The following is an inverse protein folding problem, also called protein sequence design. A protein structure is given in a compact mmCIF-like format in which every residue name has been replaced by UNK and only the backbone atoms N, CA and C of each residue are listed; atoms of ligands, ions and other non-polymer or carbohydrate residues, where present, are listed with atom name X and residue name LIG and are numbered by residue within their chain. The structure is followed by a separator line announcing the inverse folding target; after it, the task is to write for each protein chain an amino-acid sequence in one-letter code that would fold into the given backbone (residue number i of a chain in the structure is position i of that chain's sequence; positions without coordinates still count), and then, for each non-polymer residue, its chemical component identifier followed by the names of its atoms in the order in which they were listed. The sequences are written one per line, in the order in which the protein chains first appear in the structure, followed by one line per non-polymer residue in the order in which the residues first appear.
data_IF_902363353951
#
_entry.id   IF_902363353951
#
_cell.length_a   1.000
_cell.length_b   1.000
_cell.length_c   1.000
_cell.angle_alpha   90.00
_cell.angle_beta   90.00
_cell.angle_gamma   90.00
#
_symmetry.space_group_name_H-M   'P 1'
#
loop_
_entity.id
_entity.type
_entity.pdbx_description
1 polymer ?
#
# COMPACT_ATOMS: atom_id res chain seq x y z
N UNK A 1 -2.28 20.99 -7.02
CA UNK A 1 -2.23 20.44 -7.62
C UNK A 1 -2.74 19.89 -9.32
N UNK A 2 -2.93 19.57 -10.21
CA UNK A 2 -3.78 19.08 -11.33
C UNK A 2 -4.97 18.49 -11.45
N UNK A 3 -6.00 18.57 -11.78
CA UNK A 3 -7.24 18.45 -11.21
C UNK A 3 -7.32 17.28 -11.93
N UNK A 4 -6.35 17.02 -12.77
CA UNK A 4 -6.64 15.36 -13.54
C UNK A 4 -5.43 14.20 -12.70
N UNK A 5 -4.54 14.76 -12.47
CA UNK A 5 -3.66 14.33 -11.63
C UNK A 5 -4.40 13.78 -10.20
N UNK A 6 -5.66 14.44 -9.73
CA UNK A 6 -6.29 13.99 -8.85
C UNK A 6 -7.60 13.24 -8.81
N UNK A 7 -7.78 13.31 -9.73
CA UNK A 7 -8.57 12.28 -10.38
C UNK A 7 -7.88 10.93 -10.40
N UNK A 8 -6.54 10.99 -11.54
CA UNK A 8 -6.49 10.00 -11.48
C UNK A 8 -5.55 9.34 -10.18
N UNK A 9 -5.08 9.84 -9.44
CA UNK A 9 -5.11 9.11 -7.91
C UNK A 9 -6.39 8.41 -7.46
N UNK A 10 -7.11 9.29 -7.18
CA UNK A 10 -8.77 8.50 -6.60
C UNK A 10 -9.18 7.43 -7.34
N UNK A 11 -8.78 6.97 -9.15
CA UNK A 11 -9.08 6.07 -9.47
C UNK A 11 -7.99 4.76 -9.03
N UNK A 12 -6.76 5.04 -9.20
CA UNK A 12 -6.05 4.38 -9.20
C UNK A 12 -5.84 3.84 -7.66
N UNK A 13 -5.58 4.78 -6.60
CA UNK A 13 -5.95 4.67 -5.15
C UNK A 13 -7.35 3.36 -5.15
N UNK A 14 -8.52 3.25 -5.76
CA UNK A 14 -9.16 2.64 -5.29
C UNK A 14 -9.34 0.88 -6.40
N UNK A 15 -8.62 1.11 -7.34
CA UNK A 15 -8.32 -0.24 -8.29
C UNK A 15 -6.89 -0.75 -7.30
N UNK A 16 -6.08 -0.07 -6.89
CA UNK A 16 -5.00 -0.52 -6.55
C UNK A 16 -5.23 -1.11 -5.16
N UNK A 17 -6.41 -0.71 -4.52
CA UNK A 17 -6.71 -0.79 -2.91
C UNK A 17 -7.14 -2.24 -2.83
N UNK A 18 -8.30 -2.51 -4.51
CA UNK A 18 -9.06 -3.95 -4.61
C UNK A 18 -8.02 -4.92 -4.99
N UNK A 19 -6.88 -4.10 -5.55
CA UNK A 19 -5.74 -5.12 -6.15
C UNK A 19 -5.04 -5.96 -4.44
N UNK A 20 -4.55 -5.11 -3.24
CA UNK A 20 -4.49 -5.38 -2.06
C UNK A 20 -5.13 -6.14 -1.38
N UNK A 21 -6.54 -5.98 -1.37
CA UNK A 21 -7.34 -7.03 -0.96
C UNK A 21 -8.10 -8.36 -1.56
N UNK A 22 -7.71 -8.46 -2.58
CA UNK A 22 -7.72 -9.71 -3.82
C UNK A 22 -6.37 -10.18 -3.67
N UNK A 23 -5.30 -10.11 -3.37
CA UNK A 23 -4.40 -10.54 -3.01
C UNK A 23 -4.10 -11.51 -1.44
N UNK A 24 -4.62 -10.61 -0.41
CA UNK A 24 -5.16 -10.75 1.36
C UNK A 24 -6.35 -11.93 0.96
N UNK A 25 -6.93 -11.90 0.31
CA UNK A 25 -8.25 -13.01 -0.03
C UNK A 25 -7.96 -14.24 -0.74
N UNK A 26 -6.29 -14.36 -0.81
CA UNK A 26 -6.04 -16.04 -1.24
C UNK A 26 -6.42 -17.25 -0.17
N UNK A 27 -6.04 -18.03 -1.00
CA UNK A 27 -6.20 -19.59 -0.27
C UNK A 27 -5.02 -19.61 1.25
N UNK A 28 -5.23 -20.47 2.12
CA UNK A 28 -4.47 -21.01 2.79
C UNK A 28 -3.67 -21.93 1.80
N UNK A 29 -2.18 -22.07 2.49
CA UNK A 29 -1.08 -22.95 1.22
C UNK A 29 -1.30 -24.16 1.56
N UNK A 30 -2.47 -24.64 2.87
CA UNK A 30 -2.53 -26.18 2.38
C UNK A 30 -3.90 -26.76 2.05
N UNK A 31 -4.17 -25.78 0.63
CA UNK A 31 -4.62 -27.08 -0.32
C UNK A 31 -4.12 -27.31 -1.43
N UNK A 32 -4.22 -29.18 -0.91
CA UNK A 32 -3.47 -30.09 -1.86
C UNK A 32 -4.24 -29.71 -3.95
N UNK A 33 -3.29 -29.90 -4.43
CA UNK A 33 -3.47 -29.81 -5.94
C UNK A 33 -2.71 -30.06 -6.79
N UNK A 34 -2.76 -30.40 -7.96
CA UNK A 34 -1.62 -31.28 -8.38
C UNK A 34 -1.94 -30.81 -10.04
N UNK A 35 -0.92 -31.20 -11.15
CA UNK A 35 -0.65 -31.43 -12.26
C UNK A 35 -1.23 -29.99 -12.99
N UNK A 36 -2.11 -29.65 -13.93
CA UNK A 36 -2.40 -28.59 -14.25
C UNK A 36 -3.18 -27.37 -13.87
N UNK A 37 -4.26 -28.42 -12.38
CA UNK A 37 -4.66 -27.35 -11.65
C UNK A 37 -3.61 -26.33 -10.66
N UNK A 38 -2.82 -27.24 -10.28
CA UNK A 38 -1.12 -26.66 -9.31
C UNK A 38 -0.82 -25.33 -10.22
N UNK A 39 -0.71 -25.97 -11.63
CA UNK A 39 -0.10 -24.43 -12.22
C UNK A 39 -0.92 -23.42 -12.36
N UNK A 40 -2.03 -23.75 -12.45
CA UNK A 40 -3.56 -22.43 -12.67
C UNK A 40 -2.98 -22.13 -11.17
N UNK A 41 -3.08 -22.48 -10.46
CA UNK A 41 -3.66 -22.28 -9.06
C UNK A 41 -2.34 -21.10 -9.01
N UNK A 42 -1.09 -21.56 -9.42
CA UNK A 42 0.34 -20.63 -8.80
C UNK A 42 0.70 -19.93 -9.91
N UNK A 43 -0.22 -19.52 -11.22
CA UNK A 43 -0.20 -18.50 -11.78
C UNK A 43 -1.65 -17.80 -11.31
N UNK A 44 -1.91 -17.81 -10.65
CA UNK A 44 -2.98 -16.82 -10.12
C UNK A 44 -2.31 -16.61 -8.91
N UNK A 45 -1.80 -16.94 -7.93
CA UNK A 45 -1.33 -16.40 -6.60
C UNK A 45 -0.27 -15.46 -6.76
N UNK A 46 0.28 -16.16 -8.30
CA UNK A 46 1.53 -15.28 -8.40
C UNK A 46 1.60 -13.55 -8.86
N UNK A 47 0.40 -13.64 -9.72
CA UNK A 47 -0.30 -12.52 -10.27
C UNK A 47 -1.04 -12.03 -9.39
N UNK A 48 -1.82 -12.14 -8.17
CA UNK A 48 -1.63 -11.00 -7.10
C UNK A 48 -0.91 -10.93 -6.03
N UNK A 49 0.22 -11.43 -6.11
CA UNK A 49 1.44 -11.07 -5.37
C UNK A 49 1.73 -9.79 -6.34
N UNK A 50 2.22 -9.91 -7.46
CA UNK A 50 2.99 -9.15 -8.23
C UNK A 50 1.81 -8.08 -8.33
N UNK A 51 0.32 -8.03 -8.62
CA UNK A 51 -0.60 -6.95 -8.53
C UNK A 51 -0.30 -6.40 -6.68
N UNK A 52 -0.41 -6.99 -5.57
CA UNK A 52 -0.13 -5.97 -4.09
C UNK A 52 1.23 -5.29 -4.18
N UNK A 53 2.67 -5.98 -4.57
CA UNK A 53 3.70 -5.02 -4.75
C UNK A 53 3.27 -4.04 -5.45
N UNK A 54 2.85 -4.16 -6.60
CA UNK A 54 2.59 -3.21 -7.65
C UNK A 54 1.45 -1.75 -6.98
N UNK A 55 0.48 -2.26 -6.04
CA UNK A 55 -0.16 -1.25 -5.34
C UNK A 55 0.60 -0.65 -4.01
N UNK A 56 0.93 -1.65 -3.32
CA UNK A 56 2.19 -1.07 -2.23
C UNK A 56 2.95 0.26 -2.89
N UNK A 57 3.78 0.18 -3.68
CA UNK A 57 4.32 0.64 -4.79
C UNK A 57 3.64 1.78 -4.91
N UNK A 58 2.62 1.85 -5.56
CA UNK A 58 2.01 3.03 -5.94
C UNK A 58 1.23 3.77 -4.79
N UNK A 59 1.10 2.96 -3.68
CA UNK A 59 0.53 4.35 -2.27
C UNK A 59 2.08 4.78 -1.79
N UNK A 60 3.13 3.90 -1.47
CA UNK A 60 4.30 4.65 -1.48
C UNK A 60 4.72 5.56 -2.12
N UNK A 61 4.72 5.68 -3.65
CA UNK A 61 5.00 6.77 -4.55
C UNK A 61 4.11 7.88 -4.28
N UNK A 62 2.69 7.81 -4.59
CA UNK A 62 1.68 8.77 -4.31
C UNK A 62 1.98 9.83 -2.70
N UNK A 63 2.30 8.65 -1.38
CA UNK A 63 2.63 9.44 -0.89
C UNK A 63 3.57 10.12 -0.68
N UNK A 64 4.48 9.93 -1.00
CA UNK A 64 5.99 11.09 -1.90
C UNK A 64 5.52 11.71 -2.35
N UNK A 65 5.07 11.39 -3.39
CA UNK A 65 4.56 12.95 -4.35
C UNK A 65 3.48 13.28 -3.38
N UNK A 66 2.50 13.57 -2.80
CA UNK A 66 1.97 14.85 -2.11
C UNK A 66 2.17 15.09 -0.91
N UNK A 67 3.51 14.34 -0.39
CA UNK A 67 4.03 15.06 0.96
C UNK A 67 5.35 16.01 0.19
N UNK A 68 6.07 15.88 -0.56
CA UNK A 68 6.72 16.67 -1.10
C UNK A 68 6.21 18.00 -2.33
N UNK A 69 5.17 17.86 -2.62
CA UNK A 69 4.53 18.58 -3.02
C UNK A 69 3.87 19.55 -2.29
N UNK A 70 4.74 20.86 -2.73
CA UNK A 70 4.86 22.03 -2.12
C UNK A 70 5.07 22.57 -0.42
N UNK A 71 5.95 21.01 -0.34
CA UNK A 71 6.78 21.04 0.60
C UNK A 71 7.70 22.23 0.88
N UNK A 72 7.60 22.70 2.79
CA UNK A 72 8.72 23.89 2.79
C UNK A 72 9.08 23.31 4.34
N UNK A 73 10.51 23.52 4.45
CA UNK A 73 10.76 23.65 6.01
C UNK A 73 9.75 24.04 7.38
N UNK A 74 9.00 25.31 6.70
CA UNK A 74 7.87 26.24 7.42
C UNK A 74 6.97 25.28 7.50
N UNK A 75 6.79 24.75 6.34
CA UNK A 75 5.51 23.97 6.24
C UNK A 75 5.21 22.87 6.87
N UNK A 76 6.30 22.57 6.86
CA UNK A 76 6.26 20.65 7.04
C UNK A 76 5.38 20.20 8.86
N UNK A 77 5.53 21.55 9.81
CA UNK A 77 5.04 20.80 10.74
C UNK A 77 3.19 20.97 10.40
N UNK A 78 3.05 22.12 9.86
CA UNK A 78 1.16 21.78 9.37
C UNK A 78 1.06 20.77 8.67
N UNK A 79 1.90 20.00 7.74
CA UNK A 79 1.48 18.77 6.97
C UNK A 79 1.87 17.75 8.04
N UNK A 80 2.83 17.49 9.22
CA UNK A 80 2.54 16.81 9.55
C UNK A 80 1.55 16.59 10.49
N UNK A 81 1.01 17.55 11.27
CA UNK A 81 -0.21 17.59 12.10
C UNK A 81 -1.41 17.39 11.07
N UNK A 82 -1.67 17.48 10.07
CA UNK A 82 -2.52 17.26 8.97
C UNK A 82 -2.61 15.32 8.94
N UNK A 83 -1.31 15.08 8.81
CA UNK A 83 -1.51 13.14 8.57
C UNK A 83 -1.55 12.61 9.70
N UNK A 84 -1.37 13.76 11.34
CA UNK A 84 -1.30 12.83 12.38
C UNK A 84 -3.11 12.41 12.07
N UNK A 85 -3.80 13.23 11.86
CA UNK A 85 -5.29 13.26 12.11
C UNK A 85 -5.95 12.68 10.49
N UNK A 86 -5.26 12.19 9.59
CA UNK A 86 -5.45 11.57 8.49
C UNK A 86 -4.93 9.85 8.67
N UNK A 87 -3.55 9.65 9.44
CA UNK A 87 -3.01 8.67 9.48
C UNK A 87 -3.18 7.67 10.51
N UNK A 88 -2.79 8.41 11.84
CA UNK A 88 -2.39 8.21 12.86
C UNK A 88 -3.22 7.84 13.81
N UNK A 89 -4.62 8.82 13.81
CA UNK A 89 -5.67 8.51 14.32
C UNK A 89 -6.86 7.71 14.01
N UNK A 90 -6.74 7.08 12.23
CA UNK A 90 -7.65 6.37 12.15
C UNK A 90 -6.52 5.03 12.11
N UNK A 91 -5.66 5.18 12.17
CA UNK A 91 -4.46 4.11 12.18
C UNK A 91 -4.75 3.70 13.83
N UNK A 92 -4.87 4.30 14.92
CA UNK A 92 -5.03 3.95 16.45
C UNK A 92 -6.34 3.33 16.48
N UNK A 93 -7.56 3.88 16.25
CA UNK A 93 -8.98 3.70 15.75
C UNK A 93 -9.05 2.28 15.85
N UNK A 94 -8.51 1.97 14.41
CA UNK A 94 -8.89 0.68 13.83
C UNK A 94 -7.58 -0.42 14.69
N UNK A 95 -6.91 -0.19 14.99
CA UNK A 95 -6.05 -0.94 16.04
C UNK A 95 -7.02 -1.24 17.22
N UNK A 96 -7.22 -0.21 18.18
CA UNK A 96 -8.07 -0.62 18.82
C UNK A 96 -9.31 -1.51 18.42
N UNK A 97 -10.46 -0.81 17.76
CA UNK A 97 -11.24 -2.18 17.33
C UNK A 97 -11.07 -3.53 16.99
N UNK A 98 -9.88 -3.75 16.16
CA UNK A 98 -9.34 -5.08 16.27
C UNK A 98 -8.52 -5.54 17.40
N UNK A 99 -8.04 -4.98 18.12
CA UNK A 99 -7.70 -5.73 19.45
C UNK A 99 -9.41 -5.89 19.87
N UNK A 100 -10.16 -5.34 19.95
CA UNK A 100 -11.38 -5.68 20.77
C UNK A 100 -11.70 -6.77 20.04
N UNK A 101 -11.92 -6.83 19.08
CA UNK A 101 -12.53 -7.93 18.28
C UNK A 101 -12.00 -9.19 18.34
N UNK A 102 -10.68 -9.17 18.00
CA UNK A 102 -9.57 -10.33 18.79
C UNK A 102 -10.18 -10.93 20.29
N UNK A 103 -10.42 -10.01 21.41
CA UNK A 103 -10.37 -10.17 22.60
C UNK A 103 -12.20 -10.96 22.43
N UNK A 104 -12.73 -10.57 22.04
CA UNK A 104 -14.08 -11.55 21.64
C UNK A 104 -14.18 -12.51 20.77
N UNK A 105 -13.31 -13.30 20.07
CA UNK A 105 -13.41 -14.07 19.49
C UNK A 105 -11.98 -15.10 20.80
N UNK A 106 -11.90 -14.42 22.16
CA UNK A 106 -10.62 -14.95 23.09
C UNK A 106 -9.48 -15.57 22.34
N UNK A 107 -8.55 -14.48 21.29
CA UNK A 107 -7.34 -14.47 21.16
C UNK A 107 -6.69 -14.06 22.00
N UNK A 108 -6.22 -14.91 22.64
CA UNK A 108 -5.22 -13.99 24.24
C UNK A 108 -3.99 -12.95 23.93
N UNK A 109 -4.22 -11.38 23.76
CA UNK A 109 -3.26 -10.75 23.76
C UNK A 109 -3.07 -9.79 24.93
N UNK A 110 -2.01 -9.46 25.15
CA UNK A 110 -1.65 -8.73 26.88
C UNK A 110 -2.20 -7.37 26.09
N UNK A 111 -2.26 -6.33 27.01
CA UNK A 111 -2.17 -4.90 26.88
C UNK A 111 -0.60 -4.40 26.21
N UNK A 112 0.08 -4.66 26.74
CA UNK A 112 1.61 -5.19 26.75
C UNK A 112 2.09 -5.28 25.25
N UNK A 113 1.51 -6.75 24.65
CA UNK A 113 1.83 -7.06 23.68
C UNK A 113 0.76 -5.64 22.78
N UNK A 114 0.12 -5.46 22.57
CA UNK A 114 -1.23 -4.48 22.32
C UNK A 114 -0.20 -3.44 21.70
N UNK A 115 0.50 -2.42 23.07
CA UNK A 115 0.93 -1.44 22.69
C UNK A 115 2.16 -1.64 21.98
N UNK A 116 3.11 -2.60 22.44
CA UNK A 116 4.41 -3.38 21.74
C UNK A 116 4.15 -3.56 19.70
N UNK A 117 3.42 -3.93 19.54
CA UNK A 117 2.93 -4.71 18.31
C UNK A 117 1.87 -3.29 17.55
N UNK A 118 1.65 -2.28 18.24
CA UNK A 118 1.12 -1.27 17.31
C UNK A 118 2.00 -0.18 17.22
N UNK A 119 2.72 -0.06 18.05
CA UNK A 119 4.08 1.58 18.28
C UNK A 119 5.42 0.80 17.96
N UNK A 120 5.62 -0.51 18.21
CA UNK A 120 7.15 -0.99 18.01
C UNK A 120 7.31 -1.36 16.75
N UNK A 121 8.44 -1.62 15.81
CA UNK A 121 8.21 -2.08 14.10
C UNK A 121 9.16 -3.29 14.30
N UNK A 122 8.77 -4.01 15.12
CA UNK A 122 9.46 -5.51 15.76
C UNK A 122 8.07 -6.52 15.21
N UNK A 123 7.06 -6.67 15.28
CA UNK A 123 5.93 -7.28 15.45
C UNK A 123 4.81 -6.86 14.30
N UNK A 124 4.27 -7.79 13.68
CA UNK A 124 2.59 -7.18 13.05
C UNK A 124 1.21 -6.48 13.98
N UNK A 125 1.16 -5.14 13.83
CA UNK A 125 0.06 -4.77 13.78
C UNK A 125 -1.02 -6.16 14.42
N UNK A 126 -2.22 -5.48 15.41
CA UNK A 126 -3.44 -6.23 15.49
C UNK A 126 -4.05 -6.40 13.82
N UNK A 127 -4.24 -5.34 13.31
CA UNK A 127 -5.13 -5.12 12.40
C UNK A 127 -2.99 -4.78 10.84
N UNK A 128 -3.14 -6.23 10.70
CA UNK A 128 -1.61 -6.13 10.17
C UNK A 128 -1.63 -5.72 9.04
N UNK A 129 -2.62 -5.17 8.26
CA UNK A 129 -2.84 -4.41 6.82
C UNK A 129 -2.29 -2.82 6.77
N UNK A 130 -2.75 -2.60 8.33
CA UNK A 130 -2.99 -0.89 8.51
C UNK A 130 -1.29 -0.54 8.63
N UNK A 131 -0.18 -1.27 8.82
CA UNK A 131 1.21 -1.02 8.70
C UNK A 131 1.67 -0.15 8.15
N UNK A 132 1.34 0.48 6.85
CA UNK A 132 1.40 1.38 6.15
C UNK A 132 0.81 2.91 6.04
N UNK A 133 -0.13 2.93 7.48
CA UNK A 133 -0.33 4.14 7.46
C UNK A 133 0.59 4.68 8.97
N UNK A 134 0.76 3.68 9.13
CA UNK A 134 2.07 4.11 10.75
C UNK A 134 3.49 4.62 10.03
N UNK A 135 4.01 3.65 8.56
CA UNK A 135 4.82 3.81 8.20
C UNK A 135 5.18 4.69 7.71
N UNK A 136 4.03 5.59 6.44
CA UNK A 136 4.31 6.86 6.07
C UNK A 136 3.73 7.80 6.69
N UNK A 137 3.43 7.73 7.91
CA UNK A 137 3.85 9.03 9.21
C UNK A 137 4.69 8.92 9.38
N UNK A 138 5.58 7.87 10.17
CA UNK A 138 6.85 8.01 10.44
C UNK A 138 8.05 8.64 9.02
N UNK A 139 7.54 8.42 7.98
CA UNK A 139 8.33 8.72 6.76
C UNK A 139 7.75 10.45 7.10
N UNK A 140 7.03 10.96 6.82
CA UNK A 140 6.41 12.20 6.90
C UNK A 140 7.17 13.23 8.10
N UNK A 141 8.04 12.46 9.28
CA UNK A 141 8.69 12.96 10.34
C UNK A 141 10.25 12.79 9.64
N UNK A 142 10.45 11.98 8.76
CA UNK A 142 11.97 12.37 8.17
C UNK A 142 11.98 13.07 6.75
N UNK A 143 10.94 13.70 6.46
CA UNK A 143 10.90 14.37 5.47
C UNK A 143 11.77 15.22 5.06
N UNK A 144 11.96 16.43 6.26
CA UNK A 144 13.37 17.49 6.51
C UNK A 144 14.25 16.93 5.80
N UNK A 145 14.88 15.88 6.54
CA UNK A 145 15.76 15.56 5.86
C UNK A 145 16.38 15.38 4.34
N UNK A 146 15.19 14.80 3.88
CA UNK A 146 15.00 14.53 2.02
C UNK A 146 15.16 15.90 1.08
N UNK A 147 14.00 16.59 2.21
CA UNK A 147 13.88 17.76 1.71
C UNK A 147 14.95 18.88 1.38
N UNK A 148 16.06 18.68 2.78
CA UNK A 148 17.44 19.43 2.97
C UNK A 148 18.18 19.32 1.76
N UNK A 149 18.38 18.01 1.19
CA UNK A 149 18.90 17.24 0.34
C UNK A 149 18.53 17.70 -1.16
N UNK A 150 17.34 17.72 -1.20
CA UNK A 150 16.71 17.84 -2.86
C UNK A 150 16.95 19.77 -3.20
N UNK A 151 16.59 20.43 -2.07
CA UNK A 151 16.95 21.96 -1.78
C UNK A 151 17.89 22.31 -2.00
N UNK A 152 19.58 21.52 -1.72
CA UNK A 152 20.59 21.89 -2.29
C UNK A 152 21.43 21.24 -3.47
N UNK A 153 20.25 19.88 -3.77
CA UNK A 153 21.39 19.24 -4.86
C UNK A 153 20.93 19.74 -5.88
N UNK A 154 19.67 20.51 -6.32
CA UNK A 154 19.32 20.75 -7.83
C UNK A 154 18.59 19.45 -8.66
N UNK A 155 17.78 19.84 -9.65
CA UNK A 155 17.31 18.97 -10.30
C UNK A 155 17.98 17.47 -10.56
N UNK A 156 19.05 17.78 -11.38
CA UNK A 156 19.79 16.34 -12.10
C UNK A 156 20.74 15.61 -10.76
N UNK A 157 21.51 16.57 -10.15
CA UNK A 157 22.05 15.54 -8.88
C UNK A 157 21.03 15.24 -7.89
N UNK A 158 19.62 16.08 -7.44
CA UNK A 158 18.70 15.27 -6.58
C UNK A 158 18.31 14.01 -7.09
N UNK A 159 18.13 14.05 -8.65
CA UNK A 159 17.59 12.72 -9.34
C UNK A 159 18.95 11.21 -9.35
N UNK A 160 20.13 11.35 -9.15
CA UNK A 160 21.38 11.18 -9.32
C UNK A 160 21.57 10.73 -7.99
N UNK A 161 21.03 11.38 -7.43
CA UNK A 161 21.17 11.12 -5.51
C UNK A 161 20.04 10.26 -4.91
N UNK A 162 18.54 10.43 -5.25
CA UNK A 162 17.63 9.30 -5.41
C UNK A 162 17.65 8.38 -6.01
N UNK A 163 18.13 8.13 -7.40
CA UNK A 163 19.09 6.79 -7.74
C UNK A 163 19.94 6.00 -7.02
N UNK A 164 20.42 6.72 -5.96
CA UNK A 164 22.09 6.21 -5.58
C UNK A 164 20.93 5.88 -4.16
N UNK A 165 20.08 6.54 -3.31
CA UNK A 165 19.81 5.96 -2.54
C UNK A 165 18.71 4.34 -2.81
N UNK A 166 17.91 4.52 -4.12
CA UNK A 166 17.17 3.25 -4.24
C UNK A 166 18.00 2.31 -4.34
N UNK A 167 18.98 2.78 -5.01
CA UNK A 167 20.07 1.22 -4.90
C UNK A 167 20.77 0.96 -3.79
N UNK A 168 21.01 1.76 -2.91
CA UNK A 168 21.81 1.39 -1.49
C UNK A 168 20.19 0.34 -1.29
N UNK A 169 19.01 1.08 -1.08
CA UNK A 169 17.71 0.46 -0.20
C UNK A 169 17.83 -1.29 -0.85
N UNK A 170 17.86 -1.61 -2.22
CA UNK A 170 17.96 -2.51 -2.83
C UNK A 170 19.35 -2.74 -2.04
N UNK A 171 20.57 -2.74 -2.21
CA UNK A 171 21.67 -3.37 -1.87
C UNK A 171 21.26 -4.33 0.01
N UNK A 172 20.78 -3.13 0.30
CA UNK A 172 20.61 -3.59 2.18
C UNK A 172 19.61 -4.45 2.27
N UNK A 173 18.49 -4.59 1.43
CA UNK A 173 17.87 -5.60 1.23
C UNK A 173 18.49 -6.90 0.93
N UNK A 174 19.60 -6.84 0.12
CA UNK A 174 20.17 -7.96 -1.11
C UNK A 174 21.50 -8.79 -0.05
N UNK A 175 21.82 -7.94 1.17
CA UNK A 175 23.12 -8.09 1.58
C UNK A 175 22.25 -9.02 3.34
N UNK A 176 22.99 -10.25 3.81
CA UNK A 176 22.88 -10.94 4.90
C UNK A 176 22.68 -9.66 6.06
N UNK A 177 23.46 -9.14 5.70
CA UNK A 177 23.35 -7.80 7.01
C UNK A 177 21.96 -7.04 6.65
N UNK A 178 20.85 -6.98 6.41
CA UNK A 178 19.81 -6.90 6.61
C UNK A 178 18.66 -8.23 7.07
N UNK A 179 18.93 -9.13 6.95
CA UNK A 179 18.61 -9.89 7.32
C UNK A 179 18.56 -9.76 8.81
N UNK A 180 19.72 -9.55 9.34
CA UNK A 180 20.42 -9.21 10.87
C UNK A 180 19.54 -8.15 11.64
N UNK A 181 19.32 -6.97 10.85
CA UNK A 181 18.93 -6.07 11.30
C UNK A 181 17.14 -5.77 10.68
N UNK A 182 16.87 -6.33 9.96
CA UNK A 182 15.54 -6.77 9.78
C UNK A 182 14.76 -8.08 10.02
N UNK A 183 14.82 -8.76 11.05
CA UNK A 183 14.28 -9.45 11.72
C UNK A 183 12.79 -9.40 11.71
N UNK A 184 12.72 -8.14 12.08
CA UNK A 184 11.46 -7.15 12.82
C UNK A 184 10.51 -7.10 11.53
N UNK A 185 9.17 -7.58 11.74
CA UNK A 185 7.70 -7.59 11.38
C UNK A 185 8.22 -6.86 9.90
N UNK A 186 7.31 -5.68 10.04
CA UNK A 186 7.18 -4.69 8.85
C UNK A 186 8.20 -3.42 7.91
N UNK A 187 9.17 -3.75 8.89
CA UNK A 187 10.41 -2.80 8.50
C UNK A 187 11.28 -3.39 7.13
N UNK A 188 11.49 -4.88 7.03
CA UNK A 188 11.61 -4.92 6.08
C UNK A 188 11.18 -4.11 4.62
N UNK A 189 9.09 -4.21 5.00
CA UNK A 189 8.68 -3.50 3.68
C UNK A 189 8.79 -2.12 3.66
N UNK A 190 9.28 -1.92 4.58
CA UNK A 190 9.50 -0.24 4.40
C UNK A 190 10.56 -0.03 3.71
N UNK A 191 11.28 -0.19 4.29
CA UNK A 191 12.56 -0.68 3.17
C UNK A 191 12.53 -1.42 2.01
N UNK A 192 11.59 -1.98 1.65
CA UNK A 192 11.53 -2.91 0.18
C UNK A 192 10.45 -1.63 -0.85
N UNK A 193 9.71 -0.48 -0.08
CA UNK A 193 8.84 0.32 -0.81
C UNK A 193 9.42 1.80 -0.72
N UNK A 194 10.35 2.27 -0.13
CA UNK A 194 11.42 3.27 0.11
C UNK A 194 11.69 3.68 -1.23
N UNK A 195 12.44 2.72 -2.61
CA UNK A 195 12.34 3.55 -3.55
C UNK A 195 11.48 3.61 -4.24
N UNK A 196 10.37 3.17 -4.06
CA UNK A 196 8.88 4.04 -4.49
C UNK A 196 8.86 5.49 -4.14
N UNK A 197 8.64 5.78 -2.68
CA UNK A 197 8.90 6.87 -2.01
C UNK A 197 9.23 7.84 -2.24
N UNK A 198 10.52 7.47 -2.29
CA UNK A 198 11.53 8.56 -2.79
C UNK A 198 11.77 9.09 -4.11
N UNK A 199 11.11 8.07 -5.30
CA UNK A 199 11.00 8.63 -6.76
C UNK A 199 9.64 9.47 -6.49
N UNK A 200 8.12 8.98 -6.38
CA UNK A 200 7.50 10.10 -5.32
C UNK A 200 7.49 11.57 -4.68
N UNK A 201 8.75 11.40 -4.11
CA UNK A 201 9.08 12.70 -3.29
C UNK A 201 10.26 13.50 -3.93
N UNK A 202 10.67 12.64 -5.30
CA UNK A 202 11.71 13.79 -5.91
C UNK A 202 10.33 14.43 -7.09
N UNK A 203 9.98 13.38 -7.53
CA UNK A 203 8.76 14.46 -8.42
C UNK A 203 7.53 14.78 -8.09
N UNK A 204 7.62 14.55 -6.84
CA UNK A 204 6.48 16.04 -5.53
C UNK A 204 7.29 16.89 -5.59
N UNK A 205 8.44 17.22 -5.16
CA UNK A 205 9.18 18.18 -5.06
C UNK A 205 9.47 19.30 -6.42
N UNK A 206 9.68 18.31 -7.46
CA UNK A 206 10.89 19.29 -8.84
C UNK A 206 9.77 19.15 -10.01
N UNK A 207 8.22 18.32 -10.28
CA UNK A 207 7.56 18.78 -10.92
C UNK A 207 6.48 19.74 -11.03
N UNK A 208 6.34 20.65 -9.81
CA UNK A 208 6.32 22.10 -9.96
C UNK A 208 6.99 23.23 -10.90
N UNK A 209 8.48 23.08 -10.86
CA UNK A 209 9.44 23.81 -11.32
C UNK A 209 9.60 23.42 -12.59
N UNK A 210 8.98 21.85 -13.36
CA UNK A 210 9.65 21.72 -14.58
C UNK A 210 8.42 21.51 -16.00
N UNK A 211 8.49 22.07 -16.68
CA UNK A 211 7.68 21.00 -18.00
C UNK A 211 7.60 20.18 -18.12
N UNK A 212 6.70 19.55 -18.78
CA UNK A 212 5.76 18.24 -18.93
C UNK A 212 6.77 17.25 -19.87
N UNK A 213 7.75 17.85 -20.51
CA UNK A 213 8.50 17.20 -21.29
C UNK A 213 9.49 16.86 -20.64
N UNK A 214 9.95 17.88 -19.48
CA UNK A 214 11.43 17.31 -18.68
C UNK A 214 10.75 16.19 -17.89
N UNK A 215 9.46 16.27 -17.00
CA UNK A 215 9.16 15.49 -16.13
C UNK A 215 8.88 13.94 -16.90
N UNK A 216 8.76 13.78 -18.31
CA UNK A 216 9.16 12.61 -18.96
C UNK A 216 10.07 12.05 -19.00
N UNK A 217 10.98 13.39 -19.29
CA UNK A 217 12.45 12.54 -19.67
C UNK A 217 13.49 11.91 -18.46
N UNK A 218 12.69 12.52 -16.92
CA UNK A 218 13.14 11.99 -15.79
C UNK A 218 12.60 10.68 -15.17
N UNK A 219 11.42 10.72 -16.14
CA UNK A 219 10.54 9.26 -16.34
C UNK A 219 11.40 8.23 -16.71
N UNK A 220 11.13 8.55 -17.95
CA UNK A 220 12.14 7.65 -18.69
C UNK A 220 13.31 7.45 -18.34
N UNK A 221 14.23 8.02 -18.22
CA UNK A 221 15.52 7.76 -17.24
C UNK A 221 15.40 6.96 -16.00
N UNK A 222 14.46 7.52 -15.46
CA UNK A 222 14.21 6.12 -14.49
C UNK A 222 13.81 4.82 -14.86
N UNK A 223 12.72 4.94 -15.63
CA UNK A 223 12.51 3.09 -15.98
C UNK A 223 13.74 2.93 -16.51
N UNK A 224 14.52 3.55 -17.52
CA UNK A 224 15.32 2.90 -18.56
C UNK A 224 16.45 2.29 -17.14
N UNK A 225 16.61 3.31 -16.11
CA UNK A 225 17.78 3.02 -14.86
C UNK A 225 17.27 1.12 -13.92
N UNK A 226 15.91 1.54 -14.19
CA UNK A 226 15.79 0.42 -13.21
C UNK A 226 15.42 -1.00 -14.26
N UNK A 227 15.14 -0.82 -15.30
CA UNK A 227 15.12 -1.95 -15.93
C UNK A 227 16.78 -2.78 -16.54
N UNK A 228 17.68 -1.60 -16.27
CA UNK A 228 19.17 -1.70 -16.14
C UNK A 228 19.37 -2.35 -14.56
N UNK A 229 19.04 -1.75 -14.07
CA UNK A 229 18.73 -2.40 -12.75
C UNK A 229 18.72 -4.27 -12.42
N UNK A 230 17.53 -4.05 -12.64
CA UNK A 230 16.43 -5.60 -12.68
C UNK A 230 17.25 -6.22 -13.85
N UNK A 231 18.23 -6.47 -14.91
CA UNK A 231 19.02 -7.26 -16.17
C UNK A 231 20.71 -6.99 -15.51
N UNK A 232 21.15 -6.19 -14.19
CA UNK A 232 22.32 -7.17 -13.46
C UNK A 232 21.54 -7.27 -12.05
N UNK A 233 20.86 -7.60 -11.85
CA UNK A 233 20.40 -7.90 -10.92
C UNK A 233 19.45 -9.17 -10.26
N UNK A 234 19.18 -9.91 -11.68
CA UNK A 234 18.29 -10.30 -12.43
C UNK A 234 17.37 -11.52 -11.49
N UNK A 235 18.49 -12.10 -9.99
CA UNK A 235 18.02 -13.05 -9.04
C UNK A 235 17.11 -12.10 -7.94
N UNK A 236 17.01 -11.35 -7.69
CA UNK A 236 16.76 -10.72 -6.65
C UNK A 236 15.53 -9.00 -7.20
N UNK A 237 15.94 -8.92 -8.01
CA UNK A 237 15.08 -7.23 -8.78
C UNK A 237 14.16 -7.16 -9.83
N UNK A 238 13.46 -8.55 -10.07
CA UNK A 238 12.56 -8.04 -11.40
C UNK A 238 11.26 -7.38 -10.32
N UNK A 239 11.57 -6.85 -9.56
CA UNK A 239 10.44 -5.30 -8.44
C UNK A 239 10.57 -4.09 -8.64
N UNK A 240 12.48 -4.05 -9.37
CA UNK A 240 12.34 -2.26 -9.50
C UNK A 240 11.42 -2.21 -10.24
N UNK A 241 11.12 -2.28 -11.41
CA UNK A 241 10.85 -2.00 -12.87
C UNK A 241 8.89 -1.55 -12.03
N UNK A 242 8.14 -2.33 -11.46
CA UNK A 242 7.49 -2.76 -10.72
C UNK A 242 7.07 -1.57 -9.69
N UNK A 243 8.39 -0.75 -8.96
CA UNK A 243 7.97 0.09 -7.89
C UNK A 243 8.23 1.94 -9.30
N UNK A 244 8.65 1.84 -10.21
CA UNK A 244 8.74 3.20 -11.23
C UNK A 244 7.23 3.24 -12.15
N UNK A 245 6.56 1.43 -12.63
CA UNK A 245 5.18 1.25 -13.33
C UNK A 245 4.79 2.61 -12.35
N UNK A 246 4.35 2.59 -11.72
CA UNK A 246 3.09 3.54 -10.56
C UNK A 246 3.19 4.75 -11.13
N UNK A 247 4.08 5.75 -11.16
CA UNK A 247 4.51 6.80 -11.83
C UNK A 247 4.47 6.76 -13.02
N UNK A 248 4.40 6.57 -13.95
CA UNK A 248 4.13 6.05 -15.58
C UNK A 248 2.16 6.00 -15.21
N UNK A 249 1.70 5.64 -14.44
CA UNK A 249 0.08 4.96 -14.34
C UNK A 249 -0.15 6.79 -13.83
N UNK A 250 0.52 7.18 -12.69
CA UNK A 250 0.24 8.81 -12.43
C UNK A 250 0.04 9.67 -13.22
N UNK A 251 1.16 9.62 -14.13
CA UNK A 251 1.60 10.72 -14.85
C UNK A 251 0.98 10.68 -16.76
N UNK A 252 0.87 9.16 -16.62
CA UNK A 252 0.84 9.02 -18.16
C UNK A 252 -0.86 8.14 -18.69
N UNK A 253 -1.36 7.23 -17.47
CA UNK A 253 -2.28 7.34 -17.64
C UNK A 253 -3.51 7.71 -18.65
N UNK A 254 -4.30 8.13 -19.40
CA UNK A 254 -5.49 8.50 -19.51
C UNK A 254 -6.88 8.07 -18.64
N UNK A 255 -7.66 8.93 -17.79
CA UNK A 255 -8.34 8.25 -16.83
C UNK A 255 -9.61 8.49 -17.78
N UNK A 256 -10.14 7.49 -18.51
CA UNK A 256 -11.73 7.73 -18.94
C UNK A 256 -12.84 8.56 -17.87
N UNK A 257 -13.60 9.49 -18.77
CA UNK A 257 -14.60 10.20 -18.70
C UNK A 257 -15.54 9.48 -17.32
N UNK A 258 -16.17 8.34 -17.91
CA UNK A 258 -16.88 7.36 -17.07
C UNK A 258 -16.10 6.91 -15.99
N UNK A 259 -15.06 6.88 -15.73
CA UNK A 259 -14.03 6.12 -14.42
C UNK A 259 -13.73 7.27 -13.32
N UNK A 260 -13.97 8.76 -14.03
CA UNK A 260 -13.98 10.04 -13.22
C UNK A 260 -15.17 10.00 -11.85
N UNK A 261 -14.18 10.76 -10.87
CA UNK A 261 -15.28 11.03 -9.92
C UNK A 261 -16.26 9.63 -9.03
N UNK A 262 -16.20 8.39 -9.49
CA UNK A 262 -16.98 7.52 -8.75
C UNK A 262 -17.45 7.56 -7.07
N UNK A 263 -18.36 7.76 -6.60
CA UNK A 263 -18.80 7.57 -5.55
C UNK A 263 -17.80 6.39 -4.66
N UNK A 264 -17.71 5.28 -5.48
CA UNK A 264 -17.04 3.98 -4.98
C UNK A 264 -15.47 4.16 -4.37
N UNK A 265 -15.19 5.20 -5.06
CA UNK A 265 -13.68 5.65 -4.45
C UNK A 265 -13.81 5.91 -3.09
N UNK A 266 -14.27 6.70 -2.10
CA UNK A 266 -14.78 7.00 -1.23
C UNK A 266 -14.31 6.05 0.17
N UNK A 267 -14.65 4.60 -0.62
CA UNK A 267 -14.79 3.93 0.17
C UNK A 267 -13.52 3.24 0.51
N UNK A 268 -12.66 3.54 -0.42
CA UNK A 268 -11.39 2.84 -0.41
C UNK A 268 -10.68 2.36 1.08
N UNK A 269 -10.93 3.65 1.58
CA UNK A 269 -9.45 3.77 3.37
C UNK A 269 -10.56 2.52 4.20
N UNK A 270 -12.25 2.85 3.92
CA UNK A 270 -12.97 1.48 4.57
C UNK A 270 -12.65 -0.08 4.16
N UNK A 271 -12.30 -0.22 3.02
CA UNK A 271 -12.23 -1.10 1.95
C UNK A 271 -10.84 -1.93 2.71
N UNK A 272 -9.83 -0.89 2.28
CA UNK A 272 -8.52 -1.27 3.09
C UNK A 272 -8.62 -1.83 4.25
N UNK A 273 -8.94 -1.21 5.57
CA UNK A 273 -9.68 -1.10 6.74
C UNK A 273 -9.99 -1.94 6.85
N UNK A 274 -11.28 -2.82 6.73
CA UNK A 274 -12.03 -3.57 6.99
C UNK A 274 -11.58 -5.01 6.62
N UNK A 275 -10.51 -4.97 5.08
CA UNK A 275 -10.41 -6.42 4.80
C UNK A 275 -9.61 -7.31 5.44
N UNK A 276 -8.79 -7.30 6.52
CA UNK A 276 -7.49 -7.89 7.75
C UNK A 276 -8.96 -8.22 8.43
N UNK A 277 -9.56 -7.75 9.41
CA UNK A 277 -10.06 -8.11 10.59
C UNK A 277 -11.17 -8.94 9.73
N UNK A 278 -12.29 -8.97 8.82
CA UNK A 278 -13.31 -9.19 8.05
C UNK A 278 -12.99 -10.66 7.10
N UNK A 279 -11.70 -10.73 6.90
CA UNK A 279 -11.17 -12.04 6.41
C UNK A 279 -10.55 -12.97 7.56
N UNK A 280 -10.04 -12.54 8.10
CA UNK A 280 -9.52 -13.51 9.64
C UNK A 280 -10.55 -13.86 10.05
N UNK A 281 -12.02 -13.04 10.94
CA UNK A 281 -12.57 -13.47 11.22
C UNK A 281 -13.93 -14.01 10.78
N UNK A 282 -14.06 -13.93 9.45
CA UNK A 282 -15.39 -14.46 8.60
C UNK A 282 -15.29 -15.19 7.54
N UNK A 283 -14.51 -14.80 6.63
CA UNK A 283 -14.13 -14.80 5.02
C UNK A 283 -13.33 -16.33 5.05
N UNK A 284 -12.19 -16.15 5.81
CA UNK A 284 -11.27 -17.31 5.97
C UNK A 284 -12.17 -18.94 6.24
N UNK A 285 -12.55 -18.36 7.77
CA UNK A 285 -13.40 -19.54 7.79
C UNK A 285 -14.56 -20.71 7.17
N UNK A 286 -15.29 -19.42 6.45
CA UNK A 286 -16.42 -20.24 5.10
C UNK A 286 -15.15 -20.56 4.32
N UNK A 287 -14.42 -20.03 3.79
CA UNK A 287 -13.76 -20.20 2.32
C UNK A 287 -12.99 -22.31 2.93
N UNK A 288 -12.48 -22.56 4.46
CA UNK A 288 -12.05 -23.11 4.70
C UNK A 288 -12.66 -24.74 4.69
N UNK A 289 -14.16 -24.12 5.10
CA UNK A 289 -15.19 -25.01 5.36
C UNK A 289 -15.20 -25.43 3.59
N UNK A 290 -15.52 -24.44 2.59
CA UNK A 290 -15.62 -24.73 1.25
C UNK A 290 -14.87 -26.17 0.75
N UNK A 291 -13.54 -25.84 1.23
CA UNK A 291 -12.56 -26.46 0.47
C UNK A 291 -13.00 -27.90 1.23
N UNK A 292 -13.37 -28.22 2.66
CA UNK A 292 -13.60 -29.60 3.15
C UNK A 292 -14.84 -29.90 2.42
N UNK A 293 -15.72 -29.27 2.41
CA UNK A 293 -17.06 -29.69 1.89
C UNK A 293 -16.81 -30.33 0.40
N UNK A 294 -15.91 -29.36 -0.30
CA UNK A 294 -15.76 -30.14 -2.08
C UNK A 294 -14.21 -29.98 -2.12
N UNK A 295 -13.68 -31.19 -2.03
CA UNK A 295 -12.52 -31.68 -1.50
C UNK A 295 -11.94 -31.97 -3.74
N UNK A 296 -13.57 -32.28 -4.25
CA UNK A 296 -12.86 -32.47 -5.88
C UNK A 296 -13.24 -31.29 -6.48
N UNK A 297 -13.17 -29.99 -6.12
CA UNK A 297 -13.33 -29.15 -7.02
C UNK A 297 -11.94 -28.26 -7.36
N UNK A 298 -11.75 -28.10 -8.48
CA UNK A 298 -10.47 -27.26 -9.01
C UNK A 298 -10.06 -26.34 -7.92
N UNK A 299 -8.69 -26.28 -7.42
CA UNK A 299 -8.54 -25.50 -6.20
C UNK A 299 -8.01 -24.02 -7.04
N UNK A 300 -7.44 -23.81 -8.52
CA UNK A 300 -7.49 -22.50 -9.34
C UNK A 300 -8.62 -21.89 -9.38
N UNK A 301 -9.78 -22.83 -9.43
CA UNK A 301 -11.41 -22.01 -9.70
C UNK A 301 -11.66 -21.79 -8.41
N UNK A 302 -11.46 -22.19 -7.29
CA UNK A 302 -11.77 -21.98 -6.49
C UNK A 302 -10.99 -20.39 -5.60
N UNK A 303 -10.08 -20.53 -5.87
CA UNK A 303 -8.69 -19.55 -5.96
C UNK A 303 -9.30 -18.27 -6.25
N UNK A 304 -9.53 -18.35 -7.68
CA UNK A 304 -10.28 -17.52 -8.51
C UNK A 304 -11.38 -16.34 -7.92
N UNK A 305 -12.54 -17.33 -8.12
CA UNK A 305 -13.56 -17.27 -7.94
C UNK A 305 -13.88 -16.25 -6.65
N UNK A 306 -13.35 -17.40 -5.05
CA UNK A 306 -13.16 -16.94 -4.09
C UNK A 306 -13.00 -15.67 -3.69
N UNK A 307 -11.53 -14.80 -4.48
CA UNK A 307 -11.07 -13.80 -3.90
C UNK A 307 -12.27 -12.90 -4.94
N UNK A 308 -12.20 -12.44 -5.90
CA UNK A 308 -13.65 -11.76 -6.31
C UNK A 308 -14.91 -11.54 -5.45
N UNK A 309 -15.69 -12.85 -4.96
CA UNK A 309 -16.86 -12.56 -3.96
C UNK A 309 -16.51 -12.43 -2.59
N UNK A 310 -14.76 -12.69 -1.86
CA UNK A 310 -14.83 -12.11 -1.14
C UNK A 310 -14.70 -10.08 -1.07
N UNK A 311 -14.04 -9.86 -2.41
CA UNK A 311 -13.85 -8.35 -2.92
C UNK A 311 -15.29 -7.90 -2.76
N UNK A 312 -15.91 -8.64 -3.26
CA UNK A 312 -17.64 -7.79 -3.43
C UNK A 312 -18.18 -8.09 -1.97
N UNK A 313 -17.93 -9.06 -1.07
CA UNK A 313 -18.53 -9.06 -0.08
C UNK A 313 -18.05 -8.08 0.76
N UNK A 314 -16.71 -7.64 0.89
CA UNK A 314 -16.16 -6.62 1.50
C UNK A 314 -16.57 -5.06 0.96
N UNK A 315 -16.94 -5.27 -0.26
CA UNK A 315 -16.84 -3.32 -1.18
C UNK A 315 -18.79 -3.04 -0.61
N UNK A 316 -19.64 -4.42 -0.24
CA UNK A 316 -21.06 -4.27 0.30
C UNK A 316 -20.95 -3.77 1.86
N UNK A 317 -20.26 -4.58 2.33
CA UNK A 317 -19.80 -4.21 4.06
C UNK A 317 -19.36 -3.21 4.38
N UNK A 318 -18.49 -2.26 3.59
CA UNK A 318 -17.90 -0.90 3.78
C UNK A 318 -18.53 0.17 3.08
N UNK A 319 -19.61 -0.07 2.55
CA UNK A 319 -20.83 0.32 1.82
C UNK A 319 -21.99 0.44 2.92
N UNK A 320 -22.50 -0.53 3.10
CA UNK A 320 -22.58 -0.73 4.33
C UNK A 320 -22.61 0.47 5.83
N UNK A 321 -21.20 -0.09 6.28
CA UNK A 321 -20.77 0.39 7.29
C UNK A 321 -20.79 1.83 7.11
N UNK A 322 -20.14 2.42 5.81
CA UNK A 322 -20.26 3.48 5.61
C UNK A 322 -21.76 4.36 5.53
N UNK A 323 -22.53 3.79 4.83
CA UNK A 323 -24.27 4.53 4.75
C UNK A 323 -24.69 4.72 6.19
N UNK A 324 -24.23 3.30 7.31
CA UNK A 324 -24.35 3.81 8.39
C UNK A 324 -23.92 4.81 9.65
N UNK A 325 -22.79 4.66 9.44
CA UNK A 325 -21.93 5.80 9.98
C UNK A 325 -22.02 7.00 9.69
N UNK A 326 -22.19 7.44 8.49
CA UNK A 326 -22.72 8.79 7.73
C UNK A 326 -24.05 8.85 8.08
N UNK A 327 -25.23 8.08 8.50
CA UNK A 327 -25.95 8.58 8.95
C UNK A 327 -26.31 8.67 10.42
N UNK A 328 -25.72 7.97 11.49
CA UNK A 328 -26.26 7.58 12.61
C UNK A 328 -24.72 8.39 13.62
N UNK A 329 -23.82 8.43 13.04
CA UNK A 329 -21.93 8.96 13.77
C UNK A 329 -21.44 9.23 12.76
N UNK A 330 -21.84 10.13 12.54
CA UNK A 330 -20.60 10.75 11.46
C UNK A 330 -19.42 11.43 11.87
N UNK A 331 -19.03 11.62 13.14
CA UNK A 331 -17.95 11.89 13.77
C UNK A 331 -17.22 10.90 13.71
N UNK A 332 -17.65 9.42 14.34
CA UNK A 332 -17.02 8.19 14.23
C UNK A 332 -16.23 7.82 12.46
N UNK A 333 -17.57 8.34 11.51
CA UNK A 333 -16.48 7.86 10.37
C UNK A 333 -15.97 8.67 10.15
N UNK A 334 -15.64 10.15 10.54
CA UNK A 334 -14.24 11.07 10.27
C UNK A 334 -12.85 10.58 10.75
N UNK A 335 -13.50 10.38 12.17
CA UNK A 335 -12.01 9.05 12.93
C UNK A 335 -11.75 8.07 12.45
N UNK A 336 -12.68 7.06 11.87
CA UNK A 336 -12.59 6.13 11.27
C UNK A 336 -11.49 5.94 9.87
N UNK A 337 -11.91 7.39 8.93
CA UNK A 337 -11.33 7.54 8.03
C UNK A 337 -10.65 8.44 7.80
N UNK A 338 -10.42 8.85 8.63
CA UNK A 338 -9.00 10.05 8.67
C UNK A 338 -9.84 11.71 7.92
N UNK A 339 -11.22 12.11 8.04
CA UNK A 339 -11.63 13.05 7.45
C UNK A 339 -11.86 12.82 5.63
N UNK A 340 -11.14 11.52 5.23
CA UNK A 340 -11.90 11.23 3.54
C UNK A 340 -13.15 11.15 3.30
N UNK A 341 -13.69 12.24 2.72
CA UNK A 341 -15.12 11.96 2.30
C UNK A 341 -15.02 11.70 0.86
#
# INVERSE_FOLDING_TARGET
MNQEISRRISFLGFVMTCGIVLYHCGPSPAVPSVGLDQVCFDAISNFFTNTATLAMSYFFAVTGYLLFLNLSLRGWAGKVKRRTFSLLVPYLAWQCLTFAVNLLHHEAMTKREFLKTTFLLDQWPPDGALWYLYAVFLLALLAPVILLIYERAGRCRGFCLTFAAILFFYWLQSADFASAFCQYGYVNNILRYMPSYLLGAYFGFYCTQASEIDNLRFLLAALLAALAADAVFSSFFSLITLQVLPLFALFLLPTPEFLCDRKVYHLSFLVYALHQPLLKHLLHPIRDLMYVVYPASPAALINGLGRVLYLLAILCLARALHTMLSRFCPEALDVLTGGRK
#
